data_IF_149252304869
#
_entry.id   IF_149252304869
#
_cell.length_a   1.000
_cell.length_b   1.000
_cell.length_c   1.000
_cell.angle_alpha   90.00
_cell.angle_beta   90.00
_cell.angle_gamma   90.00
#
_symmetry.space_group_name_H-M   'P 1'
#
loop_
_entity.id
_entity.type
_entity.pdbx_description
1 polymer ?
#
# COMPACT_ATOMS: atom_id res chain seq x y z
N UNK A 1 25.37 -11.22 -11.67
CA UNK A 1 24.37 -11.16 -12.69
C UNK A 1 22.95 -10.68 -11.21
N UNK A 2 22.58 -9.68 -11.45
CA UNK A 2 21.46 -9.30 -10.83
C UNK A 2 19.98 -9.98 -11.16
N UNK A 3 19.53 -10.78 -10.25
CA UNK A 3 18.29 -11.55 -10.56
C UNK A 3 17.01 -10.69 -10.81
N UNK A 4 16.73 -10.36 -12.08
CA UNK A 4 15.19 -9.50 -12.09
C UNK A 4 14.14 -10.17 -11.65
N UNK A 5 14.24 -11.42 -11.35
CA UNK A 5 12.64 -12.04 -11.00
C UNK A 5 12.66 -11.63 -9.48
N UNK A 6 14.14 -12.01 -8.89
CA UNK A 6 14.12 -11.42 -7.45
C UNK A 6 13.37 -10.21 -6.96
N UNK A 7 13.92 -8.96 -7.65
CA UNK A 7 13.69 -7.53 -7.50
C UNK A 7 12.09 -7.54 -8.48
N UNK A 8 11.82 -7.94 -8.51
CA UNK A 8 10.14 -7.64 -9.32
C UNK A 8 9.25 -8.98 -8.69
N UNK A 9 10.07 -9.80 -8.24
CA UNK A 9 9.05 -10.15 -6.78
C UNK A 9 9.14 -9.71 -5.19
N UNK A 10 10.08 -9.16 -5.09
CA UNK A 10 10.16 -7.55 -3.96
C UNK A 10 9.82 -6.76 -4.38
N UNK A 11 9.19 -6.16 -5.36
CA UNK A 11 8.53 -4.96 -5.39
C UNK A 11 6.80 -5.36 -5.30
N UNK A 12 6.43 -6.34 -5.77
CA UNK A 12 5.23 -7.37 -5.90
C UNK A 12 5.04 -7.19 -4.45
N UNK A 13 5.66 -7.47 -3.36
CA UNK A 13 5.10 -8.15 -2.06
C UNK A 13 4.96 -6.56 -1.55
N UNK A 14 6.30 -5.78 -2.22
CA UNK A 14 5.99 -4.01 -1.31
C UNK A 14 4.72 -3.42 -1.49
N UNK A 15 4.70 -3.23 -2.99
CA UNK A 15 3.68 -2.74 -3.43
C UNK A 15 2.24 -3.22 -2.75
N UNK A 16 2.31 -4.75 -2.29
CA UNK A 16 0.92 -5.47 -2.10
C UNK A 16 0.98 -5.09 0.09
N UNK A 17 1.92 -4.93 0.30
CA UNK A 17 2.08 -4.57 1.65
C UNK A 17 1.76 -3.19 1.66
N UNK A 18 2.32 -2.15 1.21
CA UNK A 18 1.80 -0.67 0.89
C UNK A 18 0.00 -0.75 1.11
N UNK A 19 0.01 -1.75 -0.13
CA UNK A 19 -1.46 -1.26 -0.40
C UNK A 19 -2.57 -1.85 0.52
N UNK A 20 -1.77 -3.20 1.72
CA UNK A 20 -2.70 -3.44 2.63
C UNK A 20 -2.45 -2.31 4.11
N UNK A 21 -1.46 -1.51 4.24
CA UNK A 21 -1.17 -0.74 5.00
C UNK A 21 -2.05 0.45 4.93
N UNK A 22 -2.15 1.22 3.08
CA UNK A 22 -2.89 2.49 2.99
C UNK A 22 -4.15 1.78 3.37
N UNK A 23 -4.90 0.59 3.08
CA UNK A 23 -6.13 0.07 3.07
C UNK A 23 -6.88 -0.15 4.67
N UNK A 24 -5.83 0.02 5.36
CA UNK A 24 -5.73 -0.22 6.88
C UNK A 24 -5.73 1.24 7.11
N UNK A 25 -4.99 2.34 6.92
CA UNK A 25 -5.17 3.44 7.03
C UNK A 25 -6.34 4.25 6.77
N UNK A 26 -7.35 3.73 5.74
CA UNK A 26 -8.26 3.62 5.31
C UNK A 26 -9.64 3.87 5.85
N UNK A 27 -9.59 2.69 6.50
CA UNK A 27 -10.67 1.75 7.32
C UNK A 27 -10.25 2.17 8.41
N UNK A 28 -9.30 3.03 9.02
CA UNK A 28 -9.31 4.20 10.67
C UNK A 28 -10.38 5.66 10.00
N UNK A 29 -9.87 5.98 8.65
CA UNK A 29 -10.22 7.43 8.47
C UNK A 29 -12.00 7.54 8.87
N UNK A 30 -12.33 5.89 7.75
CA UNK A 30 -13.88 5.71 7.58
C UNK A 30 -14.43 5.48 8.81
N UNK A 31 -13.59 5.04 9.76
CA UNK A 31 -14.02 4.67 11.47
C UNK A 31 -15.05 3.66 11.32
N UNK A 32 -14.16 2.57 9.94
CA UNK A 32 -14.85 1.07 10.48
C UNK A 32 -14.48 0.85 11.41
N UNK A 33 -12.74 1.12 11.94
CA UNK A 33 -11.85 0.09 13.43
C UNK A 33 -12.65 0.97 14.41
N UNK A 34 -12.78 0.09 16.08
CA UNK A 34 -13.51 0.36 16.61
C UNK A 34 -12.03 1.13 17.47
N UNK A 35 -11.31 2.14 16.72
CA UNK A 35 -10.15 2.56 17.50
C UNK A 35 -10.34 4.45 17.62
N UNK A 36 -10.36 4.99 18.52
CA UNK A 36 -10.35 6.37 18.72
C UNK A 36 -9.07 7.24 18.39
N UNK A 37 -8.82 7.57 17.02
CA UNK A 37 -7.78 8.69 16.73
C UNK A 37 -7.41 10.12 17.07
N UNK A 38 -8.34 10.48 17.78
CA UNK A 38 -8.66 11.48 18.53
C UNK A 38 -7.99 11.07 19.30
N UNK A 39 -8.08 10.74 20.76
CA UNK A 39 -7.97 10.13 22.15
C UNK A 39 -6.28 10.12 21.38
N UNK A 40 -5.94 9.45 20.44
CA UNK A 40 -4.32 9.26 20.35
C UNK A 40 -3.71 10.42 19.71
N UNK A 41 -4.41 11.71 19.51
CA UNK A 41 -3.72 12.79 19.16
C UNK A 41 -3.39 12.67 17.64
N UNK A 42 -4.14 11.73 16.89
CA UNK A 42 -3.55 11.46 15.63
C UNK A 42 -4.84 12.26 14.63
N UNK A 43 -5.07 13.50 13.96
CA UNK A 43 -6.20 14.27 13.24
C UNK A 43 -6.26 13.02 11.96
N UNK A 44 -7.40 13.04 12.39
CA UNK A 44 -8.06 12.43 11.26
C UNK A 44 -7.79 12.00 9.84
N UNK A 45 -8.06 13.28 9.44
CA UNK A 45 -7.38 13.69 7.78
C UNK A 45 -6.29 13.16 7.70
N UNK A 46 -5.39 13.19 8.54
CA UNK A 46 -3.89 12.20 8.30
C UNK A 46 -3.98 11.16 8.26
N UNK A 47 -4.83 10.08 8.74
CA UNK A 47 -4.71 8.89 8.42
C UNK A 47 -5.54 8.40 7.18
N UNK A 48 -6.33 9.41 6.84
CA UNK A 48 -6.85 9.48 5.24
C UNK A 48 -6.36 9.81 3.96
N UNK A 49 -4.93 10.57 4.51
CA UNK A 49 -4.15 11.09 3.29
C UNK A 49 -2.52 10.51 3.30
N UNK A 50 -2.12 9.98 4.30
CA UNK A 50 -1.98 8.75 4.31
C UNK A 50 -2.27 7.34 3.96
N UNK A 51 -3.05 6.91 4.62
CA UNK A 51 -3.57 5.58 4.32
C UNK A 51 -4.50 5.22 2.56
N UNK A 52 -4.83 6.62 1.96
CA UNK A 52 -4.77 7.04 0.88
C UNK A 52 -3.69 7.20 -0.33
N UNK A 53 -2.90 7.76 0.24
CA UNK A 53 -1.10 7.70 -0.51
C UNK A 53 -0.68 6.06 -0.77
N UNK A 54 -0.78 5.19 0.37
CA UNK A 54 0.01 4.16 0.68
C UNK A 54 -0.70 3.28 -0.17
N UNK A 55 -2.23 3.15 0.02
CA UNK A 55 -3.36 2.35 -0.73
C UNK A 55 -3.26 2.37 -2.34
N UNK A 56 -3.18 3.59 -2.95
CA UNK A 56 -3.11 4.14 -4.13
C UNK A 56 -1.70 3.80 -4.82
N UNK A 57 -0.16 3.94 -4.37
CA UNK A 57 0.62 3.86 -4.74
C UNK A 57 1.06 2.41 -4.66
N UNK A 58 0.71 1.74 -3.50
CA UNK A 58 1.00 0.03 -3.19
C UNK A 58 0.44 -0.52 -4.37
N UNK A 59 -1.06 -0.16 -4.58
CA UNK A 59 -2.09 -0.87 -5.84
C UNK A 59 -1.47 -0.66 -6.86
N UNK A 60 -0.95 0.93 -7.25
CA UNK A 60 -0.08 0.97 -8.79
C UNK A 60 0.72 0.24 -8.90
N UNK A 61 1.62 0.40 -8.03
CA UNK A 61 3.05 -0.44 -8.09
C UNK A 61 2.80 -1.93 -8.20
N UNK A 62 1.74 -2.86 -7.27
CA UNK A 62 1.40 -4.02 -7.05
C UNK A 62 0.72 -4.12 -8.49
N UNK A 63 0.08 -3.64 -9.22
CA UNK A 63 -0.61 -4.12 -10.29
C UNK A 63 0.13 -3.91 -11.82
N UNK A 64 1.52 -2.55 -11.73
CA UNK A 64 2.05 -2.56 -12.26
C UNK A 64 3.21 -3.84 -12.85
N UNK A 65 3.82 -4.20 -11.59
CA UNK A 65 4.51 -5.55 -11.63
C UNK A 65 3.98 -6.85 -11.78
N UNK A 66 2.33 -6.66 -11.33
CA UNK A 66 1.39 -7.90 -11.94
C UNK A 66 1.34 -8.12 -13.57
N UNK A 67 1.27 -7.07 -14.07
CA UNK A 67 0.93 -6.70 -15.26
C UNK A 67 1.75 -6.63 -16.31
N UNK A 68 2.70 -5.99 -15.64
CA UNK A 68 4.22 -6.29 -16.63
C UNK A 68 4.19 -7.69 -17.09
N UNK A 69 4.76 -7.64 -18.61
CA UNK A 69 5.04 -9.14 -19.14
C UNK A 69 6.65 -9.43 -18.62
N UNK A 70 6.54 -10.98 -18.01
CA UNK A 70 8.46 -11.29 -17.96
C UNK A 70 9.33 -10.95 -19.31
N UNK A 71 10.09 -10.00 -19.24
CA UNK A 71 11.08 -9.43 -20.35
C UNK A 71 11.96 -10.68 -20.63
N UNK A 72 11.05 -12.21 -21.17
CA UNK A 72 11.77 -13.57 -21.64
C UNK A 72 13.17 -12.30 -22.72
N UNK A 73 13.37 -11.70 -22.44
CA UNK A 73 14.78 -11.00 -23.68
C UNK A 73 16.15 -11.82 -22.91
#
# INVERSE_FOLDING_TARGET
>A
MENKNAKRTALLIAGGMDALLGAIGLLFYFGLLPFDLDAMGIPRWVAGVVGAALFFSGLAVFAYNLSAPDSTE
#
